data_IF_351138191569
#
_entry.id   IF_351138191569
#
_cell.length_a   1.000
_cell.length_b   1.000
_cell.length_c   1.000
_cell.angle_alpha   90.00
_cell.angle_beta   90.00
_cell.angle_gamma   90.00
#
_symmetry.space_group_name_H-M   'P 1'
#
loop_
_entity.id
_entity.type
_entity.pdbx_description
1 polymer ?
#
# COMPACT_ATOMS: atom_id res chain seq x y z
N UNK A 1 11.59 14.01 -24.43
CA UNK A 1 11.48 12.75 -23.66
C UNK A 1 10.60 12.69 -22.72
N UNK A 2 9.71 11.20 -22.89
CA UNK A 2 8.54 10.80 -22.12
C UNK A 2 9.34 10.40 -20.59
N UNK A 3 9.20 10.47 -19.45
CA UNK A 3 9.87 10.45 -18.30
C UNK A 3 8.76 8.84 -17.73
N UNK A 4 9.39 7.73 -17.68
CA UNK A 4 8.53 7.09 -17.07
C UNK A 4 8.92 6.68 -15.27
N UNK A 5 7.78 6.87 -14.94
CA UNK A 5 7.81 6.14 -12.91
C UNK A 5 8.04 4.58 -12.79
N UNK A 6 8.66 4.13 -12.09
CA UNK A 6 8.91 2.75 -11.89
C UNK A 6 7.85 2.53 -10.85
N UNK A 7 6.47 1.66 -10.45
CA UNK A 7 5.94 1.53 -9.84
C UNK A 7 6.05 0.13 -8.73
N UNK A 8 6.74 0.01 -7.68
CA UNK A 8 7.33 -1.13 -7.24
C UNK A 8 6.13 -1.70 -6.22
N UNK A 9 5.69 -3.17 -6.04
CA UNK A 9 4.57 -4.01 -5.39
C UNK A 9 5.35 -5.03 -4.40
N UNK A 10 6.23 -5.24 -4.43
CA UNK A 10 7.32 -6.12 -3.98
C UNK A 10 6.70 -6.16 -2.39
N UNK A 11 6.16 -4.78 -1.67
CA UNK A 11 6.01 -5.53 -0.14
C UNK A 11 4.23 -5.50 -0.38
N UNK A 12 3.10 -5.33 -1.01
CA UNK A 12 1.92 -5.80 -1.23
C UNK A 12 1.96 -6.40 -1.77
N UNK A 13 1.61 -6.38 -3.31
CA UNK A 13 1.38 -7.97 -3.95
C UNK A 13 2.84 -9.22 -3.75
N UNK A 14 3.59 -9.04 -3.78
CA UNK A 14 4.74 -9.46 -3.53
C UNK A 14 4.79 -10.31 -2.14
N UNK A 15 4.33 -9.73 -1.04
CA UNK A 15 4.38 -9.97 -0.04
C UNK A 15 3.20 -11.32 0.33
N UNK A 16 1.99 -11.19 -0.81
CA UNK A 16 1.32 -12.20 -0.76
C UNK A 16 1.66 -13.54 -1.17
N UNK A 17 2.81 -14.00 -1.51
CA UNK A 17 3.49 -15.09 -2.11
C UNK A 17 3.61 -15.82 -1.02
N UNK A 18 3.73 -17.16 -1.25
CA UNK A 18 3.75 -18.08 -0.62
C UNK A 18 5.23 -18.49 -0.04
N UNK A 19 5.23 -18.76 1.49
CA UNK A 19 6.46 -18.70 1.86
C UNK A 19 7.38 -17.39 2.35
N UNK A 20 6.77 -16.23 1.90
CA UNK A 20 6.94 -14.96 2.09
C UNK A 20 6.37 -14.25 3.44
N UNK A 21 7.38 -13.77 4.34
CA UNK A 21 7.22 -13.23 5.41
C UNK A 21 7.97 -11.88 5.66
N UNK A 22 7.37 -10.97 5.67
CA UNK A 22 8.22 -9.79 6.20
C UNK A 22 8.11 -9.24 7.45
N UNK A 23 9.00 -8.92 8.23
CA UNK A 23 8.67 -7.80 9.88
C UNK A 23 8.48 -6.59 9.33
N UNK A 24 7.80 -5.67 9.97
CA UNK A 24 7.91 -4.35 9.55
C UNK A 24 9.48 -4.13 9.15
N UNK A 25 10.61 -4.25 10.48
CA UNK A 25 12.63 -3.59 10.08
C UNK A 25 12.36 -4.23 8.85
N UNK A 26 12.23 -5.53 7.94
CA UNK A 26 12.23 -5.95 6.65
C UNK A 26 11.67 -4.97 5.85
N UNK A 27 10.71 -5.19 6.27
CA UNK A 27 10.08 -3.80 5.07
C UNK A 27 11.18 -2.46 4.94
N UNK A 28 11.18 -1.85 6.18
CA UNK A 28 11.91 -0.60 6.14
C UNK A 28 12.81 -0.91 5.14
N UNK A 29 13.91 -1.90 5.51
CA UNK A 29 15.50 -1.71 4.83
C UNK A 29 14.68 -2.04 3.22
N UNK A 30 14.05 -2.84 3.15
CA UNK A 30 13.06 -2.58 1.12
C UNK A 30 13.24 -1.90 0.76
N UNK A 31 12.49 -0.96 1.43
CA UNK A 31 12.18 0.74 1.08
C UNK A 31 13.44 1.35 0.82
N UNK A 32 14.45 1.36 1.91
CA UNK A 32 15.72 1.84 1.17
C UNK A 32 16.11 1.82 0.58
N UNK A 33 16.36 0.26 -0.08
CA UNK A 33 17.59 0.34 -0.96
C UNK A 33 16.13 0.53 -2.46
N UNK A 34 15.19 0.01 -2.58
CA UNK A 34 14.21 0.90 -3.43
C UNK A 34 14.32 2.22 -3.47
N UNK A 35 14.63 3.36 -2.43
CA UNK A 35 14.91 4.10 -2.94
C UNK A 35 15.96 4.98 -2.98
N UNK A 36 16.92 4.10 -2.89
CA UNK A 36 18.45 4.16 -3.38
C UNK A 36 18.88 4.06 -4.57
N UNK A 37 18.20 2.81 -5.18
CA UNK A 37 17.67 2.18 -6.60
C UNK A 37 17.12 3.58 -7.43
N UNK A 38 15.86 4.54 -6.84
CA UNK A 38 15.60 5.29 -7.71
C UNK A 38 14.18 5.41 -8.10
N UNK A 39 13.40 3.77 -7.23
CA UNK A 39 12.41 3.46 -7.63
C UNK A 39 11.25 5.03 -7.24
N UNK A 40 10.30 5.16 -8.08
CA UNK A 40 9.65 6.70 -8.24
C UNK A 40 8.43 6.45 -7.18
N UNK A 41 7.74 5.06 -6.73
CA UNK A 41 6.76 4.50 -6.08
C UNK A 41 7.03 3.15 -6.03
N UNK A 42 6.87 3.18 -4.78
CA UNK A 42 6.50 1.63 -3.41
C UNK A 42 4.91 1.66 -2.79
N UNK A 43 4.16 0.16 -3.57
CA UNK A 43 2.87 0.36 -2.80
C UNK A 43 3.30 -0.79 -1.54
N UNK A 44 2.86 -0.09 -0.37
CA UNK A 44 4.10 -0.92 0.54
C UNK A 44 2.84 -1.74 1.45
N UNK A 45 1.91 -1.96 1.40
CA UNK A 45 0.98 -2.64 2.23
C UNK A 45 -0.34 -2.36 1.96
N UNK A 46 -1.49 -2.85 2.82
CA UNK A 46 -2.09 -2.26 2.98
C UNK A 46 -2.93 -2.41 4.63
N UNK A 47 -3.24 -1.09 4.71
CA UNK A 47 -3.45 -0.60 6.56
C UNK A 47 -4.57 -0.91 6.88
N UNK A 48 -5.29 -1.60 5.93
CA UNK A 48 -6.84 -1.49 6.53
C UNK A 48 -6.86 -3.53 6.55
N UNK A 49 -5.87 -3.70 6.29
CA UNK A 49 -6.00 -5.54 6.00
C UNK A 49 -5.00 -6.14 7.40
N UNK A 50 -3.94 -5.80 8.15
CA UNK A 50 -3.50 -5.98 9.50
C UNK A 50 -2.96 -5.11 9.65
N UNK A 51 -2.58 -5.34 11.35
CA UNK A 51 -1.83 -4.66 11.88
C UNK A 51 -0.29 -4.11 11.74
N UNK A 52 0.40 -5.16 10.89
CA UNK A 52 1.69 -5.10 11.04
C UNK A 52 2.01 -4.39 9.89
N UNK A 53 0.92 -4.00 8.69
CA UNK A 53 0.62 -2.88 7.59
C UNK A 53 0.52 -1.47 8.16
N UNK A 54 -0.61 -1.47 9.26
CA UNK A 54 -0.83 -0.32 9.62
C UNK A 54 0.50 0.10 11.10
N UNK A 55 1.10 -0.53 11.18
CA UNK A 55 2.49 -0.30 11.87
C UNK A 55 3.83 0.37 11.15
N UNK A 56 4.10 -0.34 9.98
CA UNK A 56 5.02 -0.09 9.04
C UNK A 56 4.36 1.15 8.80
N UNK A 57 3.22 1.81 8.39
CA UNK A 57 3.11 3.05 7.76
C UNK A 57 3.56 4.05 8.48
N UNK A 58 2.99 3.51 9.97
CA UNK A 58 3.04 4.48 10.71
C UNK A 58 4.93 5.28 11.15
N UNK A 59 5.59 3.95 10.72
CA UNK A 59 6.98 3.88 11.34
C UNK A 59 8.20 4.75 10.26
N UNK A 60 7.26 4.16 8.74
CA UNK A 60 7.84 4.89 7.89
C UNK A 60 7.68 6.82 7.61
N UNK A 61 6.70 7.01 8.33
CA UNK A 61 6.83 8.56 8.38
C UNK A 61 8.13 9.23 8.72
N UNK A 62 8.72 8.80 9.59
CA UNK A 62 10.07 8.92 10.47
C UNK A 62 11.31 8.76 9.52
N UNK A 63 11.25 8.12 8.37
CA UNK A 63 12.17 7.44 7.51
C UNK A 63 12.66 8.73 6.49
N UNK A 64 13.19 9.27 6.41
CA UNK A 64 13.78 10.48 4.88
C UNK A 64 14.33 9.38 3.85
N UNK A 65 13.27 9.84 2.55
CA UNK A 65 13.09 9.31 1.34
C UNK A 65 13.64 10.21 0.28
N UNK A 66 14.59 9.82 -0.74
CA UNK A 66 15.07 11.16 -1.75
C UNK A 66 14.44 10.83 -2.69
N UNK A 67 13.76 9.87 -3.33
CA UNK A 67 13.25 9.56 -4.75
C UNK A 67 12.26 9.07 -4.63
N UNK A 68 11.56 8.36 -3.32
CA UNK A 68 10.52 7.18 -3.46
C UNK A 68 9.33 7.87 -2.42
N UNK A 69 8.15 7.63 -3.54
CA UNK A 69 6.99 7.63 -2.39
C UNK A 69 6.40 6.94 -2.10
N UNK A 70 5.67 6.83 -1.33
CA UNK A 70 5.04 5.24 -0.56
C UNK A 70 3.97 5.58 -0.49
N UNK A 71 3.02 4.67 -1.32
CA UNK A 71 1.75 4.61 -1.81
C UNK A 71 0.91 3.09 -0.70
N UNK A 72 -0.26 3.43 0.13
CA UNK A 72 -0.84 2.82 0.45
C UNK A 72 -1.57 2.46 -0.18
N UNK A 73 -2.36 0.81 -0.13
CA UNK A 73 -3.01 0.43 -0.98
C UNK A 73 -4.48 -0.43 -0.02
N UNK A 74 -5.56 0.28 -0.91
CA UNK A 74 -6.80 -0.46 -0.07
C UNK A 74 -7.74 -0.92 -1.35
N UNK A 75 -8.82 -1.21 -0.80
CA UNK A 75 -10.26 -1.46 -1.12
C UNK A 75 -10.99 0.06 -1.56
N UNK A 76 -12.05 -0.12 -2.62
CA UNK A 76 -12.91 1.02 -2.23
C UNK A 76 -14.33 0.94 -1.22
N UNK A 77 -15.06 1.70 -1.23
CA UNK A 77 -15.43 1.21 -0.07
C UNK A 77 -17.04 0.61 -0.27
N UNK A 78 -16.75 -0.80 1.15
CA UNK A 78 -17.95 -1.29 1.06
C UNK A 78 -19.41 -0.78 0.96
N UNK A 79 -19.80 -2.20 0.13
CA UNK A 79 -21.26 -1.67 -0.08
C UNK A 79 -22.37 -1.36 1.58
N UNK A 80 -23.01 -0.34 1.48
CA UNK A 80 -23.85 -0.28 2.06
C UNK A 80 -23.05 0.42 3.54
N UNK A 81 -21.98 0.79 3.50
CA UNK A 81 -21.37 1.56 4.21
C UNK A 81 -21.28 3.18 3.78
N UNK A 82 -21.36 4.40 4.56
CA UNK A 82 -20.38 5.42 4.24
C UNK A 82 -19.01 5.42 4.35
N UNK A 83 -18.33 6.30 3.79
CA UNK A 83 -17.02 6.35 3.21
C UNK A 83 -16.23 6.71 4.82
N UNK A 84 -17.32 7.34 5.57
CA UNK A 84 -16.56 8.01 7.00
C UNK A 84 -16.55 7.01 8.24
N UNK A 85 -17.42 6.05 7.52
CA UNK A 85 -17.68 5.19 8.26
C UNK A 85 -16.83 3.43 7.83
N UNK A 86 -16.43 4.11 6.73
CA UNK A 86 -15.89 2.31 6.37
C UNK A 86 -14.22 2.61 6.76
N UNK A 87 -13.72 1.26 8.09
CA UNK A 87 -12.67 0.64 8.30
C UNK A 87 -11.64 1.23 7.76
N UNK A 88 -11.56 0.06 6.10
CA UNK A 88 -10.90 0.48 5.19
C UNK A 88 -10.21 2.24 4.54
N UNK A 89 -11.34 2.88 4.34
CA UNK A 89 -10.87 3.80 4.14
C UNK A 89 -10.32 4.52 5.09
N UNK A 90 -10.78 4.88 6.45
CA UNK A 90 -10.07 5.18 7.57
C UNK A 90 -9.18 4.94 8.05
N UNK A 91 -8.72 3.70 7.19
CA UNK A 91 -7.16 2.78 7.71
C UNK A 91 -6.27 3.70 6.38
N UNK A 92 -6.55 3.88 4.95
CA UNK A 92 -6.24 4.13 4.14
C UNK A 92 -5.65 6.32 4.78
N UNK A 93 -6.29 6.80 5.09
CA UNK A 93 -6.34 7.69 5.54
C UNK A 93 -5.53 8.31 6.48
N UNK A 94 -5.57 7.08 7.41
CA UNK A 94 -4.86 7.11 8.54
C UNK A 94 -3.20 6.77 8.25
N UNK A 95 -2.97 6.64 7.01
CA UNK A 95 -1.64 5.74 6.82
C UNK A 95 -1.05 7.22 6.32
N UNK A 96 -1.78 7.98 5.65
CA UNK A 96 -0.71 9.45 5.95
C UNK A 96 0.18 9.72 4.56
N UNK A 97 0.08 8.76 3.92
CA UNK A 97 0.72 8.64 2.45
C UNK A 97 0.49 9.89 1.42
N UNK A 98 1.66 9.99 0.62
CA UNK A 98 0.91 11.36 -0.66
C UNK A 98 0.03 10.38 -1.66
N UNK A 99 0.47 9.07 -1.91
CA UNK A 99 -0.33 8.48 -3.05
C UNK A 99 -0.98 7.13 -1.97
N UNK A 100 -2.33 6.88 -2.87
CA UNK A 100 -2.89 6.22 -2.44
C UNK A 100 -3.66 4.82 -3.81
N UNK A 101 -3.24 4.05 -3.42
CA UNK A 101 -3.88 2.98 -4.74
C UNK A 101 -5.03 2.34 -4.05
N UNK A 102 -6.03 2.24 -4.90
CA UNK A 102 -7.51 1.77 -4.61
C UNK A 102 -8.28 0.61 -5.57
N UNK A 103 -8.81 -0.26 -5.31
CA UNK A 103 -8.76 -1.20 -5.76
C UNK A 103 -10.75 -1.47 -6.32
N UNK A 104 -11.00 -1.62 -7.22
CA UNK A 104 -12.78 -1.85 -7.05
C UNK A 104 -12.56 -2.72 -8.03
N UNK A 105 -13.77 -3.58 -7.56
CA UNK A 105 -14.05 -5.00 -8.82
C UNK A 105 -14.81 -4.28 -10.06
N UNK A 106 -14.28 -4.94 -10.92
CA UNK A 106 -15.10 -4.82 -11.70
C UNK A 106 -15.31 -5.59 -12.44
N UNK A 107 -14.96 -7.26 -12.92
CA UNK A 107 -15.77 -8.09 -13.77
C UNK A 107 -17.16 -8.38 -13.02
N UNK A 108 -18.03 -8.23 -13.98
CA UNK A 108 -19.30 -8.55 -13.84
C UNK A 108 -19.86 -9.76 -12.66
N UNK A 109 -19.07 -10.97 -12.24
CA UNK A 109 -18.99 -12.03 -11.70
C UNK A 109 -18.82 -11.59 -10.04
N UNK A 110 -17.58 -10.82 -10.39
CA UNK A 110 -16.91 -10.07 -8.76
C UNK A 110 -18.28 -9.58 -7.89
N UNK A 111 -19.30 -8.60 -9.28
CA UNK A 111 -19.96 -7.57 -9.01
C UNK A 111 -20.99 -8.01 -8.18
N UNK A 112 -21.69 -9.25 -8.97
CA UNK A 112 -22.68 -9.58 -8.44
C UNK A 112 -23.44 -10.66 -7.50
N UNK A 113 -22.13 -11.87 -7.85
CA UNK A 113 -21.86 -12.97 -7.17
C UNK A 113 -21.05 -13.29 -6.36
N UNK A 114 -20.18 -12.48 -5.96
CA UNK A 114 -19.54 -12.19 -4.36
C UNK A 114 -19.10 -11.05 -4.19
#
# INVERSE_FOLDING_TARGET
MKKVAIFDSTLRDGAQAEGVSFSVEDKIKIVKALDELGVGYIEAGNPGSNPKDLDFFERIKSVDLKNTIIAAFGSTRRRGISPSEDGNLQALLSADTKTVAIFGKSWDFHVTDI
#
